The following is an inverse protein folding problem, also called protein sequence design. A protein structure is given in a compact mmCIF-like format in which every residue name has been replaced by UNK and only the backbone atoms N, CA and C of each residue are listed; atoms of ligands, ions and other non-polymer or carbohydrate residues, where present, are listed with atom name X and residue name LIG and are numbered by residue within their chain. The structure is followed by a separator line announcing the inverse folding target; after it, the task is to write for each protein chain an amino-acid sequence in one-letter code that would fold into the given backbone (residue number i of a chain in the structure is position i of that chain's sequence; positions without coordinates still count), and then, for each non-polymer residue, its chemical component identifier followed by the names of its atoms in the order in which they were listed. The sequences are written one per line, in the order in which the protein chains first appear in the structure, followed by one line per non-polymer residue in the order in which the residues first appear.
data_IF_119112288747
#
_entry.id   IF_119112288747
#
_cell.length_a   1.000
_cell.length_b   1.000
_cell.length_c   1.000
_cell.angle_alpha   90.00
_cell.angle_beta   90.00
_cell.angle_gamma   90.00
#
_symmetry.space_group_name_H-M   'P 1'
#
loop_
_entity.id
_entity.type
_entity.pdbx_description
1 polymer ?
#
# COMPACT_ATOMS: atom_id res chain seq x y z
N UNK A 1 5.28 -12.18 -6.67
CA UNK A 1 5.08 -12.10 -7.99
C UNK A 1 4.61 -11.40 -8.46
N UNK A 2 4.87 -9.92 -9.46
CA UNK A 2 4.55 -9.03 -9.85
C UNK A 2 4.48 -9.41 -11.45
N UNK A 3 2.97 -9.94 -11.78
CA UNK A 3 2.56 -10.29 -13.08
C UNK A 3 2.07 -8.54 -13.51
N UNK A 4 3.07 -7.83 -14.42
CA UNK A 4 3.05 -6.72 -15.43
C UNK A 4 2.05 -7.21 -16.43
N UNK A 5 0.82 -8.13 -15.68
CA UNK A 5 -0.22 -8.53 -16.90
C UNK A 5 -1.32 -7.46 -16.86
N UNK A 6 -1.47 -7.36 -17.90
CA UNK A 6 -2.30 -5.72 -18.16
C UNK A 6 -3.33 -6.34 -19.31
N UNK A 7 -3.32 -7.36 -20.80
CA UNK A 7 -4.34 -7.68 -21.35
C UNK A 7 -5.52 -8.22 -21.10
N UNK A 8 -5.87 -8.94 -19.99
CA UNK A 8 -7.17 -9.26 -20.13
C UNK A 8 -8.41 -8.51 -19.89
N UNK A 9 -8.35 -7.01 -20.23
CA UNK A 9 -9.60 -6.16 -19.49
C UNK A 9 -9.10 -5.20 -20.51
N UNK A 10 -10.05 -4.16 -21.22
CA UNK A 10 -10.15 -2.88 -21.10
C UNK A 10 -10.63 -2.24 -20.29
N UNK A 11 -9.79 -1.07 -19.50
CA UNK A 11 -10.14 -0.29 -18.39
C UNK A 11 -10.88 0.61 -18.88
N UNK A 12 -11.79 1.69 -18.20
CA UNK A 12 -12.39 2.85 -18.86
C UNK A 12 -12.06 3.44 -17.76
N UNK A 13 -12.00 4.93 -17.71
CA UNK A 13 -12.22 6.37 -17.11
C UNK A 13 -13.56 6.64 -16.51
N UNK A 14 -13.54 7.24 -15.44
CA UNK A 14 -14.87 7.74 -14.54
C UNK A 14 -15.76 8.43 -15.98
N UNK A 15 -15.12 8.59 -16.81
CA UNK A 15 -15.46 9.02 -18.04
C UNK A 15 -16.18 8.45 -19.35
N UNK A 16 -15.59 7.26 -19.19
CA UNK A 16 -15.92 6.00 -19.97
C UNK A 16 -14.73 5.74 -21.12
N UNK A 17 -13.67 6.59 -20.78
CA UNK A 17 -12.87 6.64 -22.12
C UNK A 17 -11.77 5.47 -21.71
N UNK A 18 -11.21 4.51 -22.77
CA UNK A 18 -10.12 3.61 -22.55
C UNK A 18 -8.90 3.81 -21.98
N UNK A 19 -8.73 3.71 -20.45
CA UNK A 19 -7.59 3.67 -20.31
C UNK A 19 -6.17 2.75 -20.84
N UNK A 20 -5.20 3.76 -21.19
CA UNK A 20 -4.08 2.78 -21.86
C UNK A 20 -3.30 2.19 -20.82
N UNK A 21 -3.62 1.30 -20.65
CA UNK A 21 -2.80 0.20 -19.57
C UNK A 21 -1.65 -0.42 -19.47
N UNK A 22 -0.20 0.02 -20.88
CA UNK A 22 0.35 0.16 -20.92
C UNK A 22 1.04 1.54 -20.26
N UNK A 23 0.62 2.73 -20.92
CA UNK A 23 1.05 3.73 -20.54
C UNK A 23 1.25 3.74 -18.58
N UNK A 24 0.23 3.28 -17.95
CA UNK A 24 0.26 3.35 -16.55
C UNK A 24 1.46 2.37 -16.02
N UNK A 25 1.48 1.23 -16.42
CA UNK A 25 2.80 0.45 -16.52
C UNK A 25 4.10 1.12 -16.67
N UNK A 26 4.52 1.83 -18.04
CA UNK A 26 5.27 2.54 -17.97
C UNK A 26 5.20 3.59 -16.59
N UNK A 27 4.18 4.21 -16.17
CA UNK A 27 4.76 4.70 -14.93
C UNK A 27 4.91 4.28 -13.77
N UNK A 28 4.37 2.98 -13.79
CA UNK A 28 4.32 2.24 -12.45
C UNK A 28 6.50 2.09 -12.50
N UNK A 29 6.43 1.68 -13.76
CA UNK A 29 8.24 1.27 -13.67
C UNK A 29 8.93 2.37 -13.81
N UNK A 30 8.40 3.63 -14.38
CA UNK A 30 9.10 5.32 -13.47
C UNK A 30 9.28 5.21 -11.80
N UNK A 31 8.20 5.18 -11.55
CA UNK A 31 7.86 5.00 -10.45
C UNK A 31 8.78 3.79 -9.53
N UNK A 32 8.82 2.63 -9.89
CA UNK A 32 9.94 1.88 -9.33
C UNK A 32 11.07 2.02 -9.39
N UNK A 33 11.75 2.80 -10.62
CA UNK A 33 13.44 3.08 -10.59
C UNK A 33 13.69 4.65 -10.09
N UNK A 34 12.62 5.38 -9.63
CA UNK A 34 13.03 6.17 -9.07
C UNK A 34 12.71 5.89 -7.71
N UNK A 35 12.62 4.92 -7.07
CA UNK A 35 12.16 5.06 -5.30
C UNK A 35 13.60 3.64 -5.52
N UNK A 36 13.91 3.00 -6.66
CA UNK A 36 15.65 2.08 -6.22
C UNK A 36 16.63 2.38 -6.84
N UNK A 37 17.01 3.80 -7.88
CA UNK A 37 18.08 4.42 -8.60
C UNK A 37 17.72 6.04 -8.12
N UNK A 38 19.15 6.37 -7.73
CA UNK A 38 19.81 7.48 -6.75
C UNK A 38 19.48 8.23 -7.65
N UNK A 39 19.42 8.17 -9.15
CA UNK A 39 19.01 9.23 -10.10
C UNK A 39 18.31 8.75 -11.19
N UNK A 40 17.51 9.21 -11.46
CA UNK A 40 16.66 9.21 -13.06
C UNK A 40 16.42 10.11 -13.89
N UNK A 41 17.58 10.40 -14.99
CA UNK A 41 16.67 11.63 -16.01
C UNK A 41 15.82 11.24 -16.95
N UNK A 42 15.47 12.49 -17.35
CA UNK A 42 14.18 12.92 -18.22
C UNK A 42 14.50 11.49 -19.75
N UNK A 43 15.85 11.30 -19.76
CA UNK A 43 16.20 10.35 -21.16
C UNK A 43 15.81 9.43 -20.49
N UNK A 44 16.24 9.01 -19.12
CA UNK A 44 15.01 7.50 -18.79
C UNK A 44 14.14 7.25 -18.91
N UNK A 45 13.08 8.03 -18.73
CA UNK A 45 11.92 8.08 -18.53
C UNK A 45 11.45 7.62 -20.52
N UNK A 46 11.61 9.03 -20.97
CA UNK A 46 11.60 8.69 -22.78
C UNK A 46 11.89 6.70 -22.94
N UNK A 47 13.36 6.43 -22.33
CA UNK A 47 13.25 5.31 -22.90
C UNK A 47 12.79 4.05 -21.94
N UNK A 48 12.48 4.40 -20.56
CA UNK A 48 11.44 3.78 -20.02
C UNK A 48 10.15 3.22 -20.92
N UNK A 49 9.52 4.35 -21.14
CA UNK A 49 8.17 4.78 -21.95
C UNK A 49 8.30 3.35 -23.45
N UNK A 50 8.94 4.01 -23.94
CA UNK A 50 9.34 3.21 -25.36
C UNK A 50 9.62 1.74 -25.05
N UNK A 51 10.50 1.23 -24.35
CA UNK A 51 10.88 -0.21 -23.90
C UNK A 51 9.74 -0.64 -23.67
N UNK A 52 8.87 0.05 -22.47
CA UNK A 52 7.57 -0.78 -22.15
C UNK A 52 6.73 -0.66 -22.93
N UNK A 53 6.75 -0.07 -24.09
CA UNK A 53 5.49 -0.62 -25.07
C UNK A 53 6.08 -1.57 -26.00
N UNK A 54 7.30 -1.80 -26.47
CA UNK A 54 7.65 -2.62 -27.15
C UNK A 54 7.74 -3.70 -26.50
N UNK A 55 8.27 -4.13 -25.18
CA UNK A 55 8.04 -5.19 -24.84
C UNK A 55 6.62 -6.29 -24.75
N UNK A 56 5.46 -4.73 -24.52
CA UNK A 56 4.21 -5.56 -24.36
C UNK A 56 3.79 -5.40 -25.81
N UNK A 57 4.18 -5.16 -27.15
CA UNK A 57 4.13 -6.09 -28.43
C UNK A 57 4.70 -7.45 -28.52
N UNK A 58 5.71 -7.60 -28.26
CA UNK A 58 6.30 -8.68 -28.21
C UNK A 58 6.31 -9.67 -27.32
N UNK A 59 5.44 -9.65 -26.25
CA UNK A 59 5.01 -10.70 -25.22
C UNK A 59 3.82 -10.15 -24.73
N UNK A 60 2.94 -11.00 -24.26
CA UNK A 60 1.55 -10.45 -23.83
C UNK A 60 1.32 -10.93 -21.66
N UNK A 61 2.78 -11.18 -21.84
CA UNK A 61 2.76 -11.00 -20.51
C UNK A 61 4.41 -10.93 -19.88
N UNK A 62 4.83 -9.83 -20.45
CA UNK A 62 6.28 -9.63 -19.53
C UNK A 62 6.62 -9.44 -18.53
N UNK A 63 7.89 -10.04 -17.99
CA UNK A 63 8.38 -9.68 -16.74
C UNK A 63 9.15 -8.52 -16.83
N UNK A 64 9.50 -8.28 -15.69
CA UNK A 64 10.67 -7.09 -15.78
C UNK A 64 11.88 -7.56 -16.33
N UNK A 65 12.40 -9.10 -16.30
CA UNK A 65 13.51 -9.81 -16.88
C UNK A 65 13.10 -9.81 -18.32
N UNK A 66 11.97 -10.04 -19.08
CA UNK A 66 11.78 -9.41 -20.40
C UNK A 66 12.32 -8.13 -21.02
N UNK A 67 11.29 -7.20 -20.30
CA UNK A 67 11.60 -5.44 -20.01
C UNK A 67 13.01 -5.33 -20.26
N UNK A 68 14.03 -6.03 -19.20
CA UNK A 68 15.35 -5.80 -19.46
C UNK A 68 15.92 -6.40 -20.50
N UNK A 69 15.52 -7.53 -20.97
CA UNK A 69 16.28 -7.68 -22.50
C UNK A 69 15.82 -6.86 -23.62
N UNK A 70 14.66 -6.53 -23.81
CA UNK A 70 14.35 -5.68 -24.45
C UNK A 70 15.38 -4.31 -24.42
N UNK A 71 15.57 -3.90 -23.35
CA UNK A 71 16.26 -2.48 -22.93
C UNK A 71 18.14 -3.01 -23.24
N UNK A 72 18.58 -4.19 -23.47
CA UNK A 72 20.04 -3.90 -23.35
C UNK A 72 20.10 -4.46 -25.40
N UNK A 73 18.84 -4.42 -26.23
CA UNK A 73 18.92 -4.67 -27.46
C UNK A 73 18.77 -3.16 -27.92
N UNK A 74 18.95 -1.95 -26.99
CA UNK A 74 18.80 -0.37 -27.56
C UNK A 74 19.97 -0.33 -27.56
N UNK A 75 21.02 0.60 -28.67
CA UNK A 75 22.18 0.82 -29.03
C UNK A 75 22.27 1.77 -28.17
N UNK A 76 21.89 3.16 -27.31
CA UNK A 76 21.55 3.92 -27.14
C UNK A 76 22.53 4.49 -26.16
N UNK A 77 23.59 4.97 -25.42
CA UNK A 77 24.09 5.30 -24.34
C UNK A 77 23.38 4.84 -22.92
N UNK A 78 22.83 5.81 -22.97
CA UNK A 78 21.64 6.31 -21.91
C UNK A 78 20.62 4.80 -21.73
N UNK A 79 20.49 4.03 -22.55
CA UNK A 79 19.36 2.80 -22.19
C UNK A 79 20.67 1.90 -21.90
N UNK A 80 21.67 2.01 -22.60
CA UNK A 80 22.74 0.78 -22.02
C UNK A 80 23.08 1.60 -20.47
N UNK A 81 23.47 2.42 -20.17
CA UNK A 81 23.51 2.71 -18.84
C UNK A 81 22.61 2.61 -17.63
N UNK A 82 21.09 2.60 -17.98
CA UNK A 82 19.58 2.63 -17.57
C UNK A 82 19.80 0.75 -17.24
N UNK A 83 20.01 0.07 -18.30
CA UNK A 83 20.24 -1.65 -18.65
C UNK A 83 21.54 -2.08 -17.50
N UNK A 84 22.56 -1.44 -17.09
CA UNK A 84 23.43 -1.63 -16.08
C UNK A 84 23.02 -1.28 -14.78
N UNK A 85 22.30 -0.33 -14.37
CA UNK A 85 21.35 -0.09 -13.33
C UNK A 85 20.22 -0.80 -12.70
N UNK A 86 19.64 -1.14 -13.48
CA UNK A 86 18.46 -2.00 -13.21
C UNK A 86 18.44 -3.87 -13.39
N UNK A 87 20.20 -3.85 -13.87
CA UNK A 87 20.60 -5.13 -13.59
C UNK A 87 20.22 -5.64 -12.35
N UNK A 88 20.67 -5.32 -11.53
CA UNK A 88 20.36 -5.97 -10.04
C UNK A 88 19.04 -6.56 -9.81
N UNK A 89 17.64 -5.61 -10.45
CA UNK A 89 16.63 -5.87 -9.94
C UNK A 89 15.72 -6.93 -11.07
N UNK A 90 16.19 -6.96 -12.20
CA UNK A 90 15.85 -7.72 -13.43
C UNK A 90 16.37 -9.14 -13.57
N UNK A 91 17.48 -9.34 -13.19
CA UNK A 91 18.67 -10.47 -13.70
C UNK A 91 19.59 -10.78 -12.74
N UNK A 92 19.78 -10.20 -11.22
CA UNK A 92 20.46 -9.90 -10.11
C UNK A 92 19.76 -10.24 -9.25
N UNK A 93 20.54 -10.05 -7.60
CA UNK A 93 20.12 -10.38 -6.47
C UNK A 93 19.12 -9.87 -5.72
N UNK A 94 18.62 -9.17 -6.10
CA UNK A 94 16.96 -8.32 -6.17
C UNK A 94 15.88 -8.91 -7.05
N UNK A 95 15.87 -9.94 -8.01
CA UNK A 95 15.45 -10.31 -9.30
C UNK A 95 14.05 -11.05 -8.38
N UNK A 96 13.29 -10.37 -7.12
CA UNK A 96 12.43 -11.09 -6.84
C UNK A 96 11.20 -10.95 -7.11
N UNK A 97 11.00 -9.33 -8.00
CA UNK A 97 9.49 -9.24 -8.40
C UNK A 97 9.88 -9.36 -10.01
N UNK A 98 11.05 -10.23 -10.78
CA UNK A 98 11.15 -10.30 -11.97
C UNK A 98 10.73 -11.15 -12.64
N UNK A 99 9.72 -12.11 -12.23
CA UNK A 99 9.58 -13.39 -12.46
C UNK A 99 8.31 -13.50 -12.93
N UNK A 100 7.56 -14.25 -13.65
CA UNK A 100 6.09 -14.27 -13.40
C UNK A 100 5.45 -14.94 -11.86
N UNK A 101 3.94 -14.50 -12.06
CA UNK A 101 3.31 -14.78 -10.20
C UNK A 101 3.45 -16.35 -10.17
N UNK A 102 3.88 -17.00 -9.01
CA UNK A 102 3.95 -18.09 -9.02
C UNK A 102 3.08 -18.63 -7.79
N UNK A 103 1.73 -17.61 -7.04
CA UNK A 103 1.21 -17.72 -6.01
C UNK A 103 -0.53 -17.51 -6.48
N UNK A 104 -0.85 -17.91 -5.87
CA UNK A 104 -2.25 -18.12 -6.25
C UNK A 104 -2.34 -16.80 -5.39
N UNK A 105 -3.21 -15.27 -5.94
CA UNK A 105 -4.07 -14.50 -5.36
C UNK A 105 -5.59 -14.35 -5.36
N UNK A 106 -6.00 -15.32 -6.10
CA UNK A 106 -7.32 -15.00 -6.29
C UNK A 106 -7.95 -16.32 -4.61
N UNK A 107 -7.74 -15.54 -4.09
CA UNK A 107 -8.27 -15.91 -2.68
C UNK A 107 -9.12 -15.10 -1.78
N UNK A 108 -10.55 -14.69 -1.19
CA UNK A 108 -10.79 -14.63 -0.32
C UNK A 108 -10.13 -13.66 0.53
N UNK A 109 -9.00 -14.44 1.39
CA UNK A 109 -7.85 -13.70 2.17
C UNK A 109 -7.23 -13.97 1.88
N UNK A 110 -6.11 -12.99 1.26
CA UNK A 110 -4.77 -12.26 0.92
C UNK A 110 -4.28 -11.66 1.96
N UNK A 111 -2.47 -12.21 2.16
CA UNK A 111 -1.77 -11.64 3.18
C UNK A 111 -0.52 -11.81 2.88
N UNK A 112 -0.12 -10.53 2.46
CA UNK A 112 1.55 -10.08 1.85
C UNK A 112 2.08 -9.52 3.81
N UNK A 113 3.06 -10.67 4.04
CA UNK A 113 4.40 -10.09 5.08
C UNK A 113 4.93 -9.78 4.43
N UNK A 114 6.20 -8.60 4.36
CA UNK A 114 7.16 -7.68 4.69
C UNK A 114 7.81 -8.25 5.32
N UNK A 115 7.51 -8.35 6.24
CA UNK A 115 8.69 -8.77 7.53
C UNK A 115 10.08 -8.56 6.86
N UNK A 116 10.52 -10.06 6.33
CA UNK A 116 11.30 -10.28 5.57
C UNK A 116 12.26 -9.97 4.60
N UNK A 117 11.53 -8.82 3.77
CA UNK A 117 12.39 -8.47 3.01
C UNK A 117 13.24 -7.20 3.13
N UNK A 118 14.47 -6.88 2.27
CA UNK A 118 16.02 -6.67 2.38
C UNK A 118 14.97 -5.07 2.23
N UNK A 119 15.71 -4.32 3.20
CA UNK A 119 15.54 -2.76 3.21
C UNK A 119 15.29 -2.30 1.89
N UNK A 120 16.45 -2.41 0.73
CA UNK A 120 16.45 -1.68 -0.38
C UNK A 120 15.11 -2.44 -0.87
N UNK A 121 14.86 -3.41 -0.58
CA UNK A 121 13.39 -4.35 -1.69
C UNK A 121 12.10 -3.69 -1.45
N UNK A 122 11.91 -3.15 -0.37
CA UNK A 122 10.77 -2.45 0.59
C UNK A 122 10.11 -1.41 -0.24
N UNK A 123 10.85 -0.75 -0.71
CA UNK A 123 9.38 0.24 -1.55
C UNK A 123 9.32 0.02 -3.01
N UNK A 124 10.21 -0.79 -3.76
CA UNK A 124 9.90 -1.49 -4.52
C UNK A 124 8.10 -2.50 -4.55
N UNK A 125 8.70 -3.34 -3.38
CA UNK A 125 7.94 -4.26 -3.35
C UNK A 125 6.15 -3.45 -2.28
N UNK A 126 6.25 -2.39 -2.34
CA UNK A 126 4.90 -1.20 -1.57
C UNK A 126 4.60 -0.94 -3.11
N UNK A 127 5.06 -0.35 -4.13
CA UNK A 127 4.61 0.20 -5.21
C UNK A 127 3.92 -1.19 -5.94
N UNK A 128 4.63 -2.56 -6.21
CA UNK A 128 4.32 -3.78 -6.48
C UNK A 128 2.66 -4.26 -6.05
N UNK A 129 2.74 -3.45 -4.84
CA UNK A 129 1.58 -3.80 -4.05
C UNK A 129 0.55 -3.11 -3.74
N UNK A 130 0.93 -1.76 -3.87
CA UNK A 130 0.07 -0.94 -4.27
C UNK A 130 -0.57 -0.45 -5.69
N UNK A 131 0.07 -0.62 -6.65
CA UNK A 131 -0.43 -1.34 -8.06
C UNK A 131 -1.49 -2.13 -8.23
N UNK A 132 -1.05 -3.72 -7.54
CA UNK A 132 -2.26 -4.87 -7.52
C UNK A 132 -3.19 -4.76 -6.83
N UNK A 133 -3.17 -4.28 -5.48
CA UNK A 133 -4.34 -3.60 -4.33
C UNK A 133 -5.45 -2.60 -5.33
N UNK A 134 -4.50 -1.71 -5.91
CA UNK A 134 -5.41 -0.62 -6.93
C UNK A 134 -6.24 -1.45 -8.40
N UNK A 135 -5.77 -2.42 -8.66
CA UNK A 135 -6.07 -3.23 -10.04
C UNK A 135 -7.14 -4.47 -9.54
N UNK A 136 -7.10 -4.69 -8.12
CA UNK A 136 -8.26 -5.40 -7.53
C UNK A 136 -9.49 -4.73 -7.41
N UNK A 137 -9.06 -3.46 -6.97
CA UNK A 137 -10.09 -2.50 -6.41
C UNK A 137 -10.83 -2.04 -7.79
N UNK A 138 -10.46 -1.65 -9.08
CA UNK A 138 -11.09 -1.82 -10.24
C UNK A 138 -11.86 -3.06 -10.74
N UNK A 139 -11.09 -4.17 -10.51
CA UNK A 139 -12.08 -5.43 -11.00
C UNK A 139 -13.03 -5.51 -10.21
N UNK A 140 -12.89 -5.56 -8.91
CA UNK A 140 -14.19 -6.08 -8.26
C UNK A 140 -15.15 -4.94 -7.71
N UNK A 141 -14.96 -3.65 -8.58
CA UNK A 141 -16.02 -2.67 -8.25
C UNK A 141 -17.50 -2.43 -8.72
N UNK A 142 -18.18 -2.44 -8.03
CA UNK A 142 -19.72 -3.16 -7.90
C UNK A 142 -20.23 -4.44 -8.28
N UNK A 143 -19.06 -5.44 -7.73
CA UNK A 143 -19.52 -6.49 -7.63
C UNK A 143 -18.99 -7.22 -6.32
N UNK A 144 -18.10 -6.81 -5.53
CA UNK A 144 -17.63 -7.06 -4.29
C UNK A 144 -17.12 -6.14 -3.20
N UNK A 145 -17.26 -5.74 -2.29
CA UNK A 145 -16.51 -5.00 -1.71
C UNK A 145 -15.52 -5.82 -0.64
N UNK A 146 -14.29 -4.93 -1.18
CA UNK A 146 -12.66 -5.21 -1.17
C UNK A 146 -12.64 -4.85 0.77
N UNK A 147 -12.16 -5.38 1.42
CA UNK A 147 -11.46 -4.74 2.63
C UNK A 147 -10.05 -4.65 3.13
N UNK A 148 -9.23 -4.00 2.86
CA UNK A 148 -8.23 -3.41 3.01
C UNK A 148 -7.27 -3.28 4.64
N UNK A 149 -6.65 -4.20 5.36
CA UNK A 149 -6.04 -4.47 6.17
C UNK A 149 -4.50 -3.78 6.05
N UNK A 150 -4.14 -2.83 6.60
CA UNK A 150 -2.81 -2.05 6.99
C UNK A 150 -1.97 -2.12 8.27
N UNK A 151 -2.00 -3.25 8.61
CA UNK A 151 -0.87 -2.89 9.65
C UNK A 151 0.43 -2.19 9.76
N UNK A 152 0.69 -1.98 10.91
CA UNK A 152 1.83 -0.96 11.20
C UNK A 152 1.87 0.11 10.11
N UNK A 153 0.68 1.48 9.91
CA UNK A 153 0.62 1.96 8.79
C UNK A 153 1.41 3.26 8.98
N UNK A 154 1.51 3.44 10.26
CA UNK A 154 2.84 4.71 10.68
C UNK A 154 4.63 4.29 9.98
N UNK A 155 4.80 2.80 9.68
CA UNK A 155 5.81 2.33 8.84
C UNK A 155 5.72 3.11 7.51
N UNK A 156 4.67 3.28 6.65
CA UNK A 156 4.58 3.59 5.38
C UNK A 156 4.62 5.18 5.44
N UNK A 157 4.85 6.17 6.12
CA UNK A 157 4.98 7.46 6.20
C UNK A 157 5.89 7.91 6.63
N UNK A 158 7.22 7.81 5.63
CA UNK A 158 8.76 7.78 5.60
C UNK A 158 9.46 8.52 4.96
N UNK A 159 8.17 8.87 3.35
CA UNK A 159 8.78 9.67 2.43
C UNK A 159 7.67 10.24 1.97
N UNK A 160 7.55 11.20 1.06
CA UNK A 160 6.64 11.82 0.69
C UNK A 160 5.88 11.07 -0.01
N UNK A 161 6.55 10.29 -1.12
CA UNK A 161 5.49 9.51 -2.23
C UNK A 161 4.57 8.50 -1.41
N UNK A 162 5.13 7.72 0.06
CA UNK A 162 4.23 6.45 -0.03
C UNK A 162 3.23 7.51 0.90
N UNK A 163 3.30 8.64 1.76
CA UNK A 163 2.59 9.21 2.61
C UNK A 163 1.35 9.77 1.42
N UNK A 164 1.61 10.19 0.12
CA UNK A 164 0.60 10.95 -0.93
C UNK A 164 -0.55 9.51 -1.16
N UNK A 165 0.27 8.55 -1.52
CA UNK A 165 -0.21 7.02 -2.17
C UNK A 165 -1.20 6.93 -0.67
N UNK A 166 -1.15 6.88 0.37
CA UNK A 166 -2.07 6.36 1.28
C UNK A 166 -3.33 7.48 1.36
N UNK A 167 -2.78 8.74 1.26
CA UNK A 167 -3.34 9.89 1.90
C UNK A 167 -4.70 10.12 0.81
N UNK A 168 -4.07 9.61 -0.66
CA UNK A 168 -5.29 9.33 -2.14
C UNK A 168 -5.94 8.30 -2.19
N UNK A 169 -5.03 7.10 -1.55
CA UNK A 169 -6.10 5.72 -1.30
C UNK A 169 -6.89 6.31 -0.68
N UNK A 170 -7.27 6.37 0.65
CA UNK A 170 -8.25 6.71 1.30
C UNK A 170 -8.87 7.73 0.94
N UNK A 171 -8.93 8.87 -0.18
CA UNK A 171 -9.73 9.96 -0.26
C UNK A 171 -10.78 9.24 -1.58
N UNK A 172 -9.97 8.37 -2.45
CA UNK A 172 -10.70 7.99 -3.93
C UNK A 172 -11.13 6.61 -3.04
N UNK A 173 -10.60 5.81 -2.27
CA UNK A 173 -11.20 4.40 -2.81
C UNK A 173 -12.24 4.00 -2.52
N UNK A 174 -13.30 4.23 -1.49
CA UNK A 174 -14.53 4.66 -1.31
C UNK A 174 -15.20 4.15 -2.49
N UNK A 175 -15.28 5.19 -3.60
CA UNK A 175 -15.95 5.61 -4.56
C UNK A 175 -16.12 4.12 -5.15
N UNK A 176 -14.73 3.05 -5.12
CA UNK A 176 -14.70 1.80 -5.77
C UNK A 176 -15.12 0.57 -4.79
N UNK A 177 -15.87 1.12 -3.90
CA UNK A 177 -16.70 -0.31 -3.05
C UNK A 177 -15.79 -1.13 -2.37
N UNK A 178 -14.93 -0.27 -1.77
CA UNK A 178 -13.05 -0.80 -1.02
C UNK A 178 -12.93 0.01 0.21
N UNK A 179 -12.82 -0.51 1.17
CA UNK A 179 -12.69 -0.13 2.80
C UNK A 179 -11.59 -0.23 3.35
N UNK A 180 -10.63 0.78 3.01
CA UNK A 180 -9.23 0.67 3.87
C UNK A 180 -9.67 0.75 5.07
N UNK A 181 -8.52 0.29 6.08
CA UNK A 181 -8.25 0.40 7.39
C UNK A 181 -6.89 0.51 7.80
N UNK A 182 -6.77 0.97 8.68
CA UNK A 182 -5.45 1.64 9.39
C UNK A 182 -4.93 1.16 10.48
N UNK A 183 -4.04 0.08 11.13
CA UNK A 183 -3.99 0.14 11.89
C UNK A 183 -2.66 0.62 12.71
N UNK A 184 -2.29 1.00 13.86
CA UNK A 184 -1.13 1.62 14.35
C UNK A 184 -0.93 1.60 15.56
N UNK A 185 0.60 1.71 16.06
CA UNK A 185 0.62 1.86 17.76
C UNK A 185 1.04 3.18 17.82
N UNK A 186 1.78 3.73 16.81
CA UNK A 186 2.35 5.58 16.66
C UNK A 186 1.35 6.59 15.46
N UNK A 187 -0.24 6.87 16.41
CA UNK A 187 -0.66 7.78 15.04
C UNK A 187 0.47 9.50 14.91
N UNK A 188 1.30 9.80 16.04
CA UNK A 188 2.10 10.78 16.02
C UNK A 188 2.68 10.70 14.76
N UNK A 189 3.06 9.55 14.13
CA UNK A 189 4.03 9.67 13.25
C UNK A 189 3.09 9.56 11.97
N UNK A 190 2.05 9.57 11.90
CA UNK A 190 1.62 9.53 10.83
C UNK A 190 1.05 10.87 10.32
N UNK A 191 0.85 11.68 11.64
CA UNK A 191 0.11 13.33 12.13
C UNK A 191 1.27 14.04 11.51
N UNK A 192 2.56 13.51 12.01
CA UNK A 192 3.90 14.54 11.70
C UNK A 192 3.43 15.34 9.93
N UNK A 193 3.28 14.49 9.37
CA UNK A 193 3.06 14.39 7.84
C UNK A 193 1.34 15.63 7.42
N UNK A 194 1.52 16.06 5.98
CA UNK A 194 0.15 16.44 6.16
C UNK A 194 -0.73 15.55 5.03
N UNK A 195 -0.39 14.53 4.27
CA UNK A 195 -0.83 13.27 4.42
C UNK A 195 -1.91 12.77 5.39
N UNK A 196 -0.88 12.68 6.04
CA UNK A 196 -1.49 11.77 7.39
C UNK A 196 -2.30 12.87 7.81
N UNK A 197 -2.59 13.91 8.44
CA UNK A 197 -3.82 14.83 8.57
C UNK A 197 -4.60 14.03 7.47
N UNK A 198 -4.35 14.48 6.49
CA UNK A 198 -5.76 14.33 5.18
C UNK A 198 -6.38 13.39 5.39
N UNK A 199 -5.77 12.12 5.35
CA UNK A 199 -5.49 10.66 5.89
C UNK A 199 -6.64 10.53 7.12
N UNK A 200 -6.44 10.90 8.12
CA UNK A 200 -7.31 11.08 9.47
C UNK A 200 -8.92 11.69 9.47
N UNK A 201 -8.45 12.82 8.58
CA UNK A 201 -9.53 13.78 8.60
C UNK A 201 -11.12 12.99 7.17
N UNK A 202 -10.53 12.08 6.30
CA UNK A 202 -11.03 10.98 5.65
C UNK A 202 -11.38 10.18 6.59
N UNK A 203 -11.00 9.72 7.62
CA UNK A 203 -11.64 8.72 8.16
C UNK A 203 -12.60 8.68 8.97
N UNK A 204 -13.70 7.99 8.70
CA UNK A 204 -15.35 8.31 9.71
C UNK A 204 -15.20 7.31 10.85
N UNK A 205 -14.58 5.84 10.89
CA UNK A 205 -14.63 5.54 12.16
C UNK A 205 -13.44 4.87 12.54
N UNK A 206 -13.31 5.50 13.97
CA UNK A 206 -11.66 5.12 14.81
C UNK A 206 -11.93 4.06 15.92
N UNK A 207 -11.29 3.33 16.25
CA UNK A 207 -10.93 2.46 17.22
C UNK A 207 -9.83 3.23 18.19
N UNK A 208 -10.40 3.38 18.91
CA UNK A 208 -9.05 3.95 19.80
C UNK A 208 -8.79 3.17 21.31
N UNK A 209 -7.87 2.29 21.14
CA UNK A 209 -7.06 1.48 22.42
C UNK A 209 -6.42 2.36 23.28
N UNK A 210 -6.27 1.95 24.36
CA UNK A 210 -4.69 2.38 25.63
C UNK A 210 -3.74 3.52 24.73
N UNK A 211 -3.45 5.01 25.01
CA UNK A 211 -2.73 5.63 24.24
C UNK A 211 -1.73 6.48 25.00
N UNK A 212 -0.46 7.07 25.13
CA UNK A 212 0.13 8.09 25.50
C UNK A 212 -0.34 9.32 25.55
N UNK A 213 -0.37 10.03 26.51
CA UNK A 213 -0.89 11.49 26.25
C UNK A 213 -0.95 12.31 24.69
N UNK A 214 0.63 12.00 24.67
CA UNK A 214 1.29 12.70 23.37
C UNK A 214 0.40 12.51 22.46
N UNK A 215 0.17 11.12 21.95
CA UNK A 215 -0.33 10.81 21.05
C UNK A 215 -1.79 11.07 20.69
N UNK A 216 -2.70 11.62 22.76
CA UNK A 216 -3.80 11.76 22.77
C UNK A 216 -4.14 13.52 21.90
N UNK A 217 -3.15 14.37 22.80
CA UNK A 217 -2.91 15.40 21.84
C UNK A 217 -2.77 15.89 20.87
N UNK A 218 -1.93 14.88 20.22
CA UNK A 218 -1.93 15.42 18.45
C UNK A 218 -3.05 14.41 17.75
N UNK A 219 -3.78 13.66 17.90
CA UNK A 219 -4.99 12.90 17.55
C UNK A 219 -6.24 13.73 17.77
N UNK A 220 -6.23 14.76 19.09
CA UNK A 220 -7.24 15.81 18.91
C UNK A 220 -7.13 17.23 17.92
N UNK A 221 -5.98 17.40 17.41
CA UNK A 221 -5.94 18.18 16.56
C UNK A 221 -6.87 17.72 15.15
N UNK A 222 -7.00 16.78 14.76
CA UNK A 222 -7.87 16.40 13.67
C UNK A 222 -9.54 15.20 13.67
N UNK A 223 -9.05 14.83 15.45
CA UNK A 223 -10.76 14.25 15.85
C UNK A 223 -10.89 15.09 17.12
N UNK A 224 -12.15 15.01 17.07
CA UNK A 224 -13.17 15.54 18.09
C UNK A 224 -13.43 14.84 19.33
N UNK A 225 -12.41 14.68 19.75
CA UNK A 225 -12.94 13.84 21.23
C UNK A 225 -13.13 14.38 22.64
N UNK A 226 -14.30 14.33 23.29
CA UNK A 226 -14.36 14.93 24.55
C UNK A 226 -14.19 14.39 25.65
N UNK A 227 -13.91 15.84 26.21
CA UNK A 227 -12.63 15.33 27.63
C UNK A 227 -13.21 14.75 28.50
N UNK A 228 -14.63 14.04 28.76
CA UNK A 228 -15.33 12.93 29.66
C UNK A 228 -14.98 12.03 29.48
N UNK A 229 -14.51 11.85 27.68
CA UNK A 229 -14.04 10.41 27.22
C UNK A 229 -12.33 10.34 27.06
N UNK A 230 -12.16 10.83 27.56
CA UNK A 230 -10.85 10.61 27.44
C UNK A 230 -9.81 9.71 28.64
N UNK A 231 -10.90 9.48 29.45
CA UNK A 231 -10.45 8.29 30.98
C UNK A 231 -10.52 7.20 30.15
N UNK A 232 -11.49 7.09 29.30
CA UNK A 232 -11.35 5.03 28.77
C UNK A 232 -10.53 5.31 27.68
N UNK A 233 -9.36 5.81 27.50
CA UNK A 233 -8.21 5.55 26.26
C UNK A 233 -6.88 6.00 27.04
N UNK A 234 -6.68 7.22 27.80
CA UNK A 234 -5.30 6.72 29.10
C UNK A 234 -4.79 5.96 30.09
N UNK A 235 -6.58 5.94 30.90
CA UNK A 235 -6.44 4.60 31.69
C UNK A 235 -7.85 3.63 31.46
N UNK A 236 -7.50 2.94 30.63
CA UNK A 236 -8.87 1.77 30.73
C UNK A 236 -8.64 0.96 31.67
N UNK A 237 -9.82 0.72 32.21
CA UNK A 237 -10.48 -0.42 33.38
C UNK A 237 -9.72 -1.82 33.13
N UNK A 238 -10.07 -2.63 31.59
CA UNK A 238 -9.17 -3.41 30.92
C UNK A 238 -8.45 -3.14 30.01
N UNK A 239 -8.24 -4.32 30.03
CA UNK A 239 -7.39 -4.80 28.18
C UNK A 239 -8.53 -5.15 26.83
N UNK A 240 -7.88 -4.10 26.18
CA UNK A 240 -8.91 -4.43 25.25
C UNK A 240 -9.91 -2.84 25.22
N UNK A 241 -10.25 -2.13 26.14
CA UNK A 241 -11.12 -1.29 26.42
C UNK A 241 -10.71 -0.41 25.97
N UNK A 242 -11.62 0.66 25.00
CA UNK A 242 -11.13 1.95 24.27
C UNK A 242 -12.52 2.89 24.24
N UNK A 243 -12.24 3.36 22.93
CA UNK A 243 -13.29 4.05 22.55
C UNK A 243 -13.77 4.45 20.65
N UNK A 244 -15.14 3.85 20.51
CA UNK A 244 -15.29 3.81 19.54
C UNK A 244 -15.99 5.09 18.46
N UNK A 245 -15.50 6.13 17.90
CA UNK A 245 -15.70 7.10 17.08
C UNK A 245 -16.31 6.89 15.77
N UNK A 246 -17.65 6.75 15.96
CA UNK A 246 -18.58 7.15 14.18
C UNK A 246 -18.82 8.47 13.64
N UNK A 247 -18.79 9.23 12.88
CA UNK A 247 -19.01 10.57 12.76
C UNK A 247 -18.78 11.22 14.17
N UNK A 248 -20.13 11.75 14.65
CA UNK A 248 -20.35 12.73 15.92
C UNK A 248 -20.69 11.69 16.75
N UNK A 249 -20.38 10.23 17.05
CA UNK A 249 -20.78 9.73 18.11
C UNK A 249 -19.46 8.93 18.53
N UNK A 250 -19.38 9.12 19.57
CA UNK A 250 -18.35 8.75 20.74
C UNK A 250 -18.71 7.56 21.77
N UNK A 251 -18.27 6.30 21.78
CA UNK A 251 -18.61 5.46 22.82
C UNK A 251 -18.06 4.59 23.18
N UNK A 252 -17.67 4.52 24.90
CA UNK A 252 -16.90 3.80 25.11
C UNK A 252 -17.24 2.34 25.19
N UNK A 253 -15.77 1.36 24.92
CA UNK A 253 -16.68 -0.15 24.50
C UNK A 253 -15.66 -0.89 25.75
N UNK A 254 -15.94 -2.21 25.82
CA UNK A 254 -15.13 -3.28 27.20
C UNK A 254 -15.41 -4.09 25.58
N UNK A 255 -14.21 -4.69 25.51
CA UNK A 255 -13.70 -6.03 24.69
C UNK A 255 -13.07 -6.97 25.37
N UNK A 256 -13.85 -7.77 26.23
CA UNK A 256 -12.84 -8.74 26.80
C UNK A 256 -12.80 -10.03 26.31
N UNK A 257 -12.52 -10.61 25.39
CA UNK A 257 -12.43 -11.67 24.90
C UNK A 257 -12.13 -12.69 25.91
N UNK A 258 -13.26 -14.07 26.09
CA UNK A 258 -13.29 -15.18 27.33
C UNK A 258 -12.28 -15.85 27.08
N UNK A 259 -11.55 -16.13 28.24
CA UNK A 259 -10.10 -16.91 28.35
C UNK A 259 -10.03 -18.40 28.20
N UNK A 260 -11.35 -18.43 28.10
CA UNK A 260 -11.39 -20.11 27.64
C UNK A 260 -12.19 -20.49 26.20
N UNK A 261 -11.78 -19.28 25.07
CA UNK A 261 -12.01 -19.25 23.95
C UNK A 261 -11.24 -19.78 22.90
N UNK A 262 -11.58 -20.36 21.48
CA UNK A 262 -10.18 -20.53 20.56
C UNK A 262 -9.97 -19.23 20.16
N UNK A 263 -10.98 -17.89 20.13
CA UNK A 263 -10.16 -16.70 19.54
C UNK A 263 -9.07 -16.02 20.65
N UNK A 264 -9.56 -16.46 21.76
CA UNK A 264 -8.15 -15.76 23.23
C UNK A 264 -6.96 -16.84 22.59
N UNK A 265 -6.79 -17.93 22.28
CA UNK A 265 -5.48 -19.33 22.43
C UNK A 265 -4.79 -18.51 21.04
N UNK A 266 -5.76 -17.82 19.75
CA UNK A 266 -5.14 -17.53 18.44
C UNK A 266 -4.40 -15.87 18.62
N UNK A 267 -5.08 -15.34 19.71
CA UNK A 267 -4.86 -13.86 19.31
C UNK A 267 -4.31 -13.36 20.73
N UNK A 268 -3.93 -14.19 21.60
CA UNK A 268 -2.82 -14.26 22.67
C UNK A 268 -1.39 -13.68 22.86
N UNK A 269 -0.77 -12.84 22.44
CA UNK A 269 0.87 -12.64 22.26
C UNK A 269 1.70 -12.40 23.46
N UNK A 270 0.98 -12.70 24.52
CA UNK A 270 1.91 -13.14 25.71
C UNK A 270 2.60 -13.83 25.78
N UNK A 271 4.19 -13.96 25.85
CA UNK A 271 5.08 -14.55 25.53
C UNK A 271 4.36 -16.15 26.83
N UNK A 272 4.50 -17.20 26.20
CA UNK A 272 4.07 -18.59 27.41
C UNK A 272 5.61 -18.38 28.04
N UNK A 273 5.93 -18.29 29.12
CA UNK A 273 6.70 -18.21 29.75
C UNK A 273 7.10 -19.93 30.20
#
# INVERSE_FOLDING_TARGET
GSEMCIRDRVLYDDKGQEIDSVADKANLLMALFESILQEVSDDDFDIIDEVTREVYQRCDKPTLADWHDVLLERPEEEAQKLARRSRPYAKGSFNLFAHQTNVNLNNRLVVFNLKGLDKKLKPFALLVLQDFIWQQVIQYQGKETIRLYWDELHLTFRNQTDAAFFAELWARIRKYGAIPTGITQNPGTILAWEEGRNLMSNTEFFILLKMKDQDIEALRAVVDIPDAMLRYIRRPKEKGSGLIIAGDTVVPFENKIPDDTKLYELTQTDAVL
#
